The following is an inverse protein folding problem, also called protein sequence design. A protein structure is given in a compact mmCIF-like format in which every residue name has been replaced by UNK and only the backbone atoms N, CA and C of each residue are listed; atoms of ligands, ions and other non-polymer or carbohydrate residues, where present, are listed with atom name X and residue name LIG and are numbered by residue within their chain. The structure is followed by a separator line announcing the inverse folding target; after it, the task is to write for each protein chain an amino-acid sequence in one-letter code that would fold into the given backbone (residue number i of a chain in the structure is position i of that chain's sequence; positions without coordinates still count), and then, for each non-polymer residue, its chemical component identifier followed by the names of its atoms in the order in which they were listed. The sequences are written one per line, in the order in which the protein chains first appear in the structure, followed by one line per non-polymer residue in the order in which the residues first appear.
data_IF_710753151437
#
_entry.id   IF_710753151437
#
_cell.length_a   1.000
_cell.length_b   1.000
_cell.length_c   1.000
_cell.angle_alpha   90.00
_cell.angle_beta   90.00
_cell.angle_gamma   90.00
#
_symmetry.space_group_name_H-M   'P 1'
#
loop_
_entity.id
_entity.type
_entity.pdbx_description
1 polymer ?
#
# COMPACT_ATOMS: atom_id res chain seq x y z
N UNK A 1 -9.49 -15.94 -20.58
CA UNK A 1 -10.79 -15.24 -20.64
C UNK A 1 -9.88 -14.74 -19.16
N UNK A 2 -9.35 -13.47 -19.76
CA UNK A 2 -8.52 -12.61 -19.10
C UNK A 2 -9.86 -11.06 -19.05
N UNK A 3 -10.10 -11.19 -17.73
CA UNK A 3 -10.76 -10.29 -16.97
C UNK A 3 -9.98 -8.95 -17.17
N UNK A 4 -10.67 -7.92 -17.75
CA UNK A 4 -10.49 -6.22 -18.23
C UNK A 4 -10.60 -5.65 -16.64
N UNK A 5 -9.67 -5.40 -15.64
CA UNK A 5 -9.86 -4.79 -14.48
C UNK A 5 -10.22 -3.40 -14.77
N UNK A 6 -11.27 -2.86 -14.73
CA UNK A 6 -10.73 -1.58 -14.85
C UNK A 6 -9.94 -0.53 -13.98
N UNK A 7 -9.85 -1.29 -12.82
CA UNK A 7 -8.86 -0.88 -11.70
C UNK A 7 -7.22 -1.43 -11.54
N UNK A 8 -6.68 -0.28 -12.40
CA UNK A 8 -5.32 -1.02 -12.15
C UNK A 8 -4.78 -0.68 -10.44
N UNK A 9 -3.98 -2.16 -10.43
CA UNK A 9 -3.84 -2.00 -8.43
C UNK A 9 -2.65 -0.36 -8.25
N UNK A 10 -1.95 -0.26 -9.22
CA UNK A 10 -1.35 1.23 -8.67
C UNK A 10 -2.27 2.33 -8.45
N UNK A 11 -3.30 2.28 -9.49
CA UNK A 11 -4.63 3.25 -9.00
C UNK A 11 -5.21 3.26 -7.64
N UNK A 12 -5.32 2.14 -7.44
CA UNK A 12 -5.59 1.84 -6.42
C UNK A 12 -4.81 2.15 -5.17
N UNK A 13 -3.40 1.99 -5.29
CA UNK A 13 -2.80 2.19 -4.28
C UNK A 13 -3.01 3.93 -4.02
N UNK A 14 -2.88 4.39 -5.07
CA UNK A 14 -2.67 5.80 -4.84
C UNK A 14 -3.90 6.58 -4.44
N UNK A 15 -4.79 6.12 -4.84
CA UNK A 15 -6.34 6.55 -4.48
C UNK A 15 -6.22 6.23 -2.90
N UNK A 16 -6.12 5.10 -2.14
CA UNK A 16 -5.90 4.86 -0.83
C UNK A 16 -4.82 5.75 -0.30
N UNK A 17 -3.71 6.11 -0.57
CA UNK A 17 -2.53 6.91 0.12
C UNK A 17 -3.42 8.17 0.30
N UNK A 18 -4.48 8.86 -0.59
CA UNK A 18 -5.23 10.15 -0.73
C UNK A 18 -5.70 10.97 0.57
N UNK A 19 -6.11 9.48 1.55
CA UNK A 19 -6.77 9.85 2.35
C UNK A 19 -5.77 10.31 3.79
N UNK A 20 -4.28 9.71 3.31
CA UNK A 20 -3.86 9.93 4.75
C UNK A 20 -2.82 11.61 4.42
N UNK A 21 -2.55 12.18 5.55
CA UNK A 21 -1.68 13.31 5.60
C UNK A 21 -0.04 13.24 5.12
N UNK A 22 -0.02 13.56 4.26
CA UNK A 22 1.03 13.86 3.53
C UNK A 22 2.43 12.89 4.65
N UNK A 23 2.88 13.19 5.35
CA UNK A 23 4.00 12.36 6.86
C UNK A 23 3.55 10.80 6.51
N UNK A 24 1.82 10.79 7.12
CA UNK A 24 1.77 9.14 6.89
C UNK A 24 1.70 8.42 5.59
N UNK A 25 0.88 9.07 4.39
CA UNK A 25 0.93 8.80 3.16
C UNK A 25 2.62 8.05 3.05
N UNK A 26 3.49 8.99 2.79
CA UNK A 26 4.99 8.13 2.94
C UNK A 26 5.43 7.61 3.25
N UNK A 27 5.02 7.20 4.31
CA UNK A 27 5.04 5.88 5.20
C UNK A 27 4.60 4.54 4.53
N UNK A 28 2.96 4.66 4.52
CA UNK A 28 2.25 3.57 4.46
C UNK A 28 2.76 3.77 2.82
N UNK A 29 2.89 4.45 2.10
CA UNK A 29 3.37 3.71 0.49
C UNK A 29 4.32 2.90 -0.11
N UNK A 30 5.60 2.58 1.36
CA UNK A 30 6.48 1.92 1.37
C UNK A 30 6.04 0.63 1.96
N UNK A 31 4.92 0.40 2.61
CA UNK A 31 3.68 -1.02 3.08
C UNK A 31 3.07 -1.56 2.14
N UNK A 32 2.59 -1.18 1.24
CA UNK A 32 1.75 -0.95 -0.36
C UNK A 32 2.55 -1.13 -1.12
N UNK A 33 2.97 -2.42 -1.87
CA UNK A 33 3.62 -3.19 -2.77
C UNK A 33 2.72 -3.77 -3.41
N UNK A 34 2.49 -3.31 -5.23
CA UNK A 34 2.07 -3.86 -5.94
C UNK A 34 2.58 -5.62 -6.53
N UNK A 35 2.36 -6.52 -6.16
CA UNK A 35 3.29 -7.89 -6.96
C UNK A 35 3.20 -7.83 -8.22
N UNK A 36 4.49 -8.13 -8.67
CA UNK A 36 4.50 -8.54 -10.38
C UNK A 36 5.14 -10.49 -10.43
N UNK A 37 4.12 -11.15 -10.77
CA UNK A 37 4.49 -12.62 -10.99
C UNK A 37 5.89 -12.39 -11.48
N UNK A 38 6.89 -13.15 -10.93
CA UNK A 38 8.31 -13.29 -11.55
C UNK A 38 9.35 -12.42 -10.95
N UNK A 39 9.03 -10.91 -10.16
CA UNK A 39 9.65 -9.99 -9.82
C UNK A 39 9.54 -9.79 -8.12
N UNK A 40 10.67 -10.30 -7.71
CA UNK A 40 10.37 -9.75 -6.11
C UNK A 40 10.94 -8.38 -5.30
N UNK A 41 9.82 -8.19 -4.79
CA UNK A 41 9.96 -6.96 -4.35
C UNK A 41 10.11 -6.63 -2.88
N UNK A 42 10.87 -5.62 -2.23
CA UNK A 42 11.23 -5.14 -1.32
C UNK A 42 10.20 -4.62 -1.00
N UNK A 43 9.34 -4.88 0.39
CA UNK A 43 8.21 -3.92 1.05
C UNK A 43 8.60 -4.27 2.33
N UNK A 44 8.59 -2.35 2.93
CA UNK A 44 8.29 -2.87 4.41
C UNK A 44 7.69 -2.81 5.11
N UNK A 45 8.12 -3.85 6.03
CA UNK A 45 7.30 -4.82 6.90
C UNK A 45 8.21 -4.19 8.29
N UNK A 46 7.54 -4.95 9.89
CA UNK A 46 7.94 -4.80 10.73
C UNK A 46 8.39 -3.87 11.79
N UNK A 47 8.34 -2.51 11.11
CA UNK A 47 8.45 -1.22 11.71
C UNK A 47 7.16 -0.73 12.95
N UNK A 48 7.65 0.18 13.58
CA UNK A 48 6.47 0.49 14.53
C UNK A 48 5.36 1.30 13.71
N UNK A 49 4.07 1.54 14.27
CA UNK A 49 3.02 1.40 13.91
C UNK A 49 2.75 2.55 14.23
N UNK A 50 1.86 3.67 12.86
CA UNK A 50 1.70 4.89 12.88
C UNK A 50 0.77 5.03 14.08
N UNK A 51 1.02 6.06 14.94
CA UNK A 51 -0.07 6.44 16.08
C UNK A 51 -1.03 7.18 15.03
N UNK A 52 -2.67 7.02 15.50
CA UNK A 52 -3.72 6.98 15.25
C UNK A 52 -4.13 7.06 14.07
N UNK A 53 -3.45 5.42 13.59
CA UNK A 53 -4.24 4.09 12.61
C UNK A 53 -4.91 3.47 13.21
N UNK A 54 -5.98 2.78 12.59
CA UNK A 54 -6.85 1.67 12.94
C UNK A 54 -5.75 0.58 12.82
N UNK A 55 -4.86 -0.06 13.90
CA UNK A 55 -3.77 -1.36 13.41
C UNK A 55 -4.16 -2.50 14.47
N UNK A 56 -4.74 -3.39 13.01
CA UNK A 56 -5.15 -5.03 13.71
C UNK A 56 -3.76 -4.93 14.20
N UNK A 57 -3.24 -4.35 15.35
CA UNK A 57 -1.41 -5.08 16.13
C UNK A 57 -1.79 -4.64 17.44
N UNK A 58 -2.40 -5.78 17.87
CA UNK A 58 -2.81 -6.07 19.19
C UNK A 58 -3.01 -7.70 19.82
#
# INVERSE_FOLDING_TARGET
MTVENELSPTKVKEELLKVFPAKVARKRSKAIVVNEPGASRQIQANTRTVPGIISMRG
#
